data_IF_895063365608
#
_entry.id   IF_895063365608
#
_cell.length_a   1.000
_cell.length_b   1.000
_cell.length_c   1.000
_cell.angle_alpha   90.00
_cell.angle_beta   90.00
_cell.angle_gamma   90.00
#
_symmetry.space_group_name_H-M   'P 1'
#
loop_
_entity.id
_entity.type
_entity.pdbx_description
1 polymer ?
#
# COMPACT_ATOMS: atom_id res chain seq x y z
N UNK A 1 7.89 35.45 13.37
CA UNK A 1 9.16 34.55 13.66
C UNK A 1 9.30 33.37 13.28
N UNK A 2 10.42 33.09 12.28
CA UNK A 2 10.56 31.71 11.46
C UNK A 2 10.77 30.98 11.97
N UNK A 3 9.97 29.80 13.19
CA UNK A 3 10.63 28.85 13.64
C UNK A 3 11.13 27.75 13.19
N UNK A 4 11.94 27.20 14.23
CA UNK A 4 13.45 26.94 13.91
C UNK A 4 12.64 25.42 13.85
N UNK A 5 13.22 24.66 12.57
CA UNK A 5 13.06 23.44 12.12
C UNK A 5 12.08 22.18 12.92
N UNK A 6 12.92 22.12 13.95
CA UNK A 6 12.07 21.52 15.22
C UNK A 6 11.47 21.87 15.66
N UNK A 7 10.87 22.94 16.46
CA UNK A 7 9.94 24.19 16.22
C UNK A 7 8.65 23.94 15.27
N UNK A 8 8.95 24.05 14.19
CA UNK A 8 7.42 23.93 13.15
C UNK A 8 7.42 21.87 12.80
N UNK A 9 8.29 21.24 12.81
CA UNK A 9 8.02 19.69 12.61
C UNK A 9 6.85 19.47 14.24
N UNK A 10 7.71 20.12 15.42
CA UNK A 10 6.49 19.07 16.67
C UNK A 10 5.48 20.05 16.40
N UNK A 11 5.46 21.35 15.82
CA UNK A 11 3.62 21.95 15.65
C UNK A 11 3.21 21.62 14.44
N UNK A 12 3.53 20.71 13.74
CA UNK A 12 2.99 19.75 12.38
C UNK A 12 2.32 18.58 13.00
N UNK A 13 3.01 17.98 14.33
CA UNK A 13 2.81 17.33 14.76
C UNK A 13 1.93 16.88 15.23
N UNK A 14 1.73 18.16 16.29
CA UNK A 14 0.56 18.69 17.01
C UNK A 14 -1.02 19.09 16.14
N UNK A 15 -0.74 19.76 14.85
CA UNK A 15 -2.32 20.09 14.09
C UNK A 15 -2.30 18.76 13.12
N UNK A 16 -1.92 17.56 13.10
CA UNK A 16 -1.91 16.63 12.31
C UNK A 16 -2.45 15.55 13.07
N UNK A 17 -2.49 15.86 14.51
CA UNK A 17 -3.01 14.74 15.42
C UNK A 17 -4.22 15.32 15.86
N UNK A 18 -4.37 16.90 15.71
CA UNK A 18 -5.01 16.84 16.73
C UNK A 18 -6.89 17.26 15.35
N UNK A 19 -6.26 17.57 14.23
CA UNK A 19 -6.95 17.87 12.96
C UNK A 19 -7.12 16.67 11.91
N UNK A 20 -8.49 16.90 10.99
CA UNK A 20 -8.58 15.98 9.85
C UNK A 20 -8.01 16.38 8.98
N UNK A 21 -6.31 16.63 8.82
CA UNK A 21 -6.16 17.61 7.88
C UNK A 21 -6.01 17.08 6.31
N UNK A 22 -6.52 17.11 5.57
CA UNK A 22 -6.39 16.28 4.22
C UNK A 22 -5.54 16.66 3.31
N UNK A 23 -5.21 18.13 3.45
CA UNK A 23 -4.26 18.02 1.99
C UNK A 23 -3.09 19.37 2.84
N UNK A 24 -1.92 19.64 1.83
CA UNK A 24 -0.60 20.35 2.18
C UNK A 24 -1.15 21.37 2.44
N UNK A 25 -1.50 21.94 1.22
CA UNK A 25 -2.44 23.72 1.11
C UNK A 25 -3.00 23.92 2.31
N UNK A 26 -4.10 22.96 3.24
CA UNK A 26 -4.28 23.03 4.39
C UNK A 26 -3.89 22.97 5.18
N UNK A 27 -2.86 22.05 5.46
CA UNK A 27 -1.74 22.36 6.80
C UNK A 27 -1.06 24.02 6.91
N UNK A 28 -0.66 24.44 5.56
CA UNK A 28 0.30 25.44 4.76
C UNK A 28 -0.69 26.48 5.40
N UNK A 29 -2.13 26.63 5.18
CA UNK A 29 -2.97 26.82 5.54
C UNK A 29 -2.78 27.46 7.69
N UNK A 30 -2.89 26.34 8.26
CA UNK A 30 -3.06 26.02 9.48
C UNK A 30 -2.08 26.71 10.11
N UNK A 31 -0.55 26.42 9.62
CA UNK A 31 0.37 27.28 10.19
C UNK A 31 0.61 28.70 9.91
N UNK A 32 0.06 29.16 8.52
CA UNK A 32 0.10 30.49 8.33
C UNK A 32 -0.41 31.19 9.23
N UNK A 33 -1.91 30.69 9.75
CA UNK A 33 -2.87 31.27 10.98
C UNK A 33 -2.23 31.29 12.23
N UNK A 34 -0.94 30.45 12.60
CA UNK A 34 -0.62 30.72 13.93
C UNK A 34 0.83 31.34 13.93
N UNK A 35 1.17 32.09 12.21
CA UNK A 35 2.25 32.88 12.23
C UNK A 35 3.66 32.05 11.30
N UNK A 36 3.63 30.79 11.08
CA UNK A 36 4.86 29.96 10.71
C UNK A 36 4.32 29.84 9.11
N UNK A 37 4.92 31.02 8.15
CA UNK A 37 5.38 30.59 7.15
C UNK A 37 6.64 29.85 6.87
N UNK A 38 5.91 28.97 5.71
CA UNK A 38 6.73 27.57 5.05
C UNK A 38 6.58 27.27 3.41
N UNK A 39 7.30 27.14 2.55
CA UNK A 39 6.71 26.67 1.34
C UNK A 39 6.36 25.22 1.02
N UNK A 40 5.47 25.13 -0.11
CA UNK A 40 5.06 23.75 -0.10
C UNK A 40 6.46 22.47 -0.18
N UNK A 41 7.10 22.91 -0.56
CA UNK A 41 8.60 22.27 -0.74
C UNK A 41 8.86 21.86 0.75
N UNK A 42 9.14 22.96 1.48
CA UNK A 42 9.86 22.46 3.39
C UNK A 42 8.66 21.37 3.86
N UNK A 43 7.53 22.05 3.17
CA UNK A 43 6.37 21.21 4.13
C UNK A 43 6.36 19.95 3.89
N UNK A 44 6.87 19.37 2.28
CA UNK A 44 6.83 18.11 1.98
C UNK A 44 7.98 17.10 2.62
N UNK A 45 9.04 18.19 2.58
CA UNK A 45 10.22 17.26 3.11
C UNK A 45 9.97 17.05 5.17
N UNK A 46 9.61 17.88 5.66
CA UNK A 46 8.95 17.82 7.11
C UNK A 46 8.43 16.50 7.12
N UNK A 47 7.38 16.98 6.35
CA UNK A 47 5.71 15.53 6.66
C UNK A 47 6.82 14.01 6.37
N UNK A 48 7.65 14.27 5.01
CA UNK A 48 8.25 12.67 4.73
C UNK A 48 9.09 12.65 5.77
N UNK A 49 10.38 13.21 6.58
CA UNK A 49 10.99 13.70 7.73
C UNK A 49 9.97 13.01 8.66
N UNK A 50 9.18 13.16 9.03
CA UNK A 50 7.94 12.57 10.17
C UNK A 50 7.61 11.49 10.27
N UNK A 51 7.86 11.05 8.91
CA UNK A 51 6.84 9.78 8.07
C UNK A 51 5.03 9.92 8.26
N UNK A 52 4.98 11.30 7.54
CA UNK A 52 3.35 11.01 7.66
C UNK A 52 2.96 10.52 6.58
N UNK A 53 1.94 9.96 6.56
CA UNK A 53 0.93 9.17 5.85
C UNK A 53 -0.57 9.25 5.68
N UNK A 54 -0.84 9.39 4.72
CA UNK A 54 -2.35 9.97 4.36
C UNK A 54 -3.45 8.20 4.66
N UNK A 55 -3.83 8.45 5.64
CA UNK A 55 -5.43 7.49 6.36
C UNK A 55 -6.43 7.62 5.68
N UNK A 56 -7.30 6.63 5.46
CA UNK A 56 -8.65 6.84 5.33
C UNK A 56 -9.57 6.35 6.61
N UNK A 57 -10.62 7.64 7.72
CA UNK A 57 -10.82 6.62 8.09
C UNK A 57 -12.00 4.88 7.87
N UNK A 58 -12.58 4.27 8.70
CA UNK A 58 -13.07 2.88 8.66
C UNK A 58 -14.48 3.49 7.53
N UNK A 59 -15.05 4.16 7.72
CA UNK A 59 -15.86 5.11 7.08
C UNK A 59 -16.47 5.94 5.62
N UNK A 60 -14.61 5.56 4.98
CA UNK A 60 -14.48 5.58 3.80
C UNK A 60 -14.35 7.22 3.25
N UNK A 61 -14.02 7.81 4.41
CA UNK A 61 -13.84 9.38 4.66
C UNK A 61 -13.15 9.76 3.47
N UNK A 62 -12.61 11.34 3.43
CA UNK A 62 -11.58 12.11 2.59
C UNK A 62 -10.09 11.49 3.24
N UNK A 63 -9.44 10.80 2.85
CA UNK A 63 -8.01 10.67 3.55
C UNK A 63 -7.43 11.99 3.95
N UNK A 64 -6.86 11.61 5.06
CA UNK A 64 -6.14 12.84 6.51
C UNK A 64 -4.50 12.25 6.53
N UNK A 65 -3.52 13.65 7.02
CA UNK A 65 -2.38 12.97 7.48
C UNK A 65 -2.49 12.57 8.97
N UNK A 66 -1.18 11.48 8.84
CA UNK A 66 -1.31 11.11 10.76
C UNK A 66 0.22 10.59 10.48
N UNK A 67 0.96 10.68 11.80
CA UNK A 67 1.84 11.01 11.75
C UNK A 67 2.19 9.39 13.32
N UNK A 68 2.52 8.49 12.86
CA UNK A 68 2.96 7.14 13.68
C UNK A 68 3.95 7.72 14.77
N UNK A 69 3.34 7.30 15.68
CA UNK A 69 4.12 7.50 17.51
C UNK A 69 4.99 6.13 17.04
N UNK A 70 6.49 6.01 17.43
CA UNK A 70 7.66 5.08 17.42
C UNK A 70 6.61 4.09 17.77
N UNK A 71 6.84 2.92 17.55
CA UNK A 71 6.51 1.33 18.43
C UNK A 71 4.74 1.31 17.96
N UNK A 72 4.07 2.08 16.78
CA UNK A 72 2.60 2.08 16.86
C UNK A 72 2.87 1.39 15.66
N UNK A 73 2.68 0.28 14.93
CA UNK A 73 2.49 -0.17 13.94
C UNK A 73 0.94 0.39 13.09
N UNK A 74 1.31 1.56 12.56
CA UNK A 74 0.14 2.60 11.82
C UNK A 74 0.22 1.43 10.95
N UNK A 75 -0.70 0.81 10.20
CA UNK A 75 -1.23 0.27 8.81
C UNK A 75 -1.55 1.41 7.80
N UNK A 76 -0.32 1.60 7.38
CA UNK A 76 -0.21 2.96 6.30
C UNK A 76 -0.42 1.89 5.22
N UNK A 77 -2.13 2.57 4.63
CA UNK A 77 -2.25 2.24 3.61
C UNK A 77 -3.66 1.06 3.08
N UNK A 78 -4.76 1.16 3.17
CA UNK A 78 -5.35 0.53 2.47
C UNK A 78 -5.77 0.54 1.19
N UNK A 79 -5.13 1.67 0.24
CA UNK A 79 -5.45 1.96 -0.89
C UNK A 79 -4.23 2.25 -1.87
N UNK A 80 -3.09 2.06 -1.40
CA UNK A 80 -2.14 1.41 -2.16
C UNK A 80 -1.92 -0.11 -2.51
N UNK A 81 -1.97 -0.55 -1.74
CA UNK A 81 -2.06 -1.91 -1.61
C UNK A 81 -3.49 -2.38 -2.54
N UNK A 82 -4.75 -1.71 -2.53
CA UNK A 82 -5.92 -2.08 -2.91
C UNK A 82 -5.77 -1.49 -4.53
N UNK A 83 -5.08 -0.23 -4.91
CA UNK A 83 -5.27 0.08 -6.09
C UNK A 83 -3.75 -0.97 -6.89
N UNK A 84 -2.65 -1.03 -6.13
CA UNK A 84 -1.72 -2.55 -6.64
C UNK A 84 -2.73 -3.21 -7.29
N UNK A 85 -3.30 -3.79 -6.57
CA UNK A 85 -4.18 -5.00 -7.20
C UNK A 85 -4.68 -4.85 -7.78
N UNK A 86 -6.39 -3.88 -8.15
CA UNK A 86 -6.55 -3.49 -8.79
C UNK A 86 -5.38 -3.30 -9.98
N UNK A 87 -4.61 -2.98 -10.34
CA UNK A 87 -3.61 -2.78 -11.81
C UNK A 87 -3.16 -4.17 -11.92
N UNK A 88 -3.01 -4.72 -11.07
CA UNK A 88 -1.94 -6.02 -11.20
C UNK A 88 -3.13 -6.56 -11.48
N UNK A 89 -3.87 -6.90 -11.24
CA UNK A 89 -5.42 -7.77 -11.71
C UNK A 89 -5.64 -7.05 -13.23
N UNK A 90 -5.56 -5.80 -13.51
CA UNK A 90 -5.64 -5.75 -14.59
C UNK A 90 -4.61 -5.36 -15.61
N UNK A 91 -3.56 -5.18 -15.78
CA UNK A 91 -2.43 -5.08 -16.35
C UNK A 91 -1.21 -6.39 -16.30
N UNK A 92 -1.06 -7.65 -15.39
CA UNK A 92 -0.51 -8.42 -15.04
C UNK A 92 -0.42 -9.36 -15.96
N UNK A 93 0.21 -9.72 -16.81
CA UNK A 93 0.28 -10.60 -18.03
C UNK A 93 0.99 -11.93 -17.81
N UNK A 94 2.02 -11.92 -17.21
CA UNK A 94 2.71 -12.80 -15.96
C UNK A 94 3.67 -12.32 -15.20
N UNK A 95 4.17 -13.72 -14.67
CA UNK A 95 5.29 -12.97 -13.91
C UNK A 95 6.32 -14.28 -13.82
N UNK A 96 7.75 -14.25 -13.73
CA UNK A 96 8.45 -15.07 -13.43
C UNK A 96 9.54 -14.84 -12.22
N UNK A 97 10.86 -15.42 -11.99
CA UNK A 97 11.64 -14.98 -10.88
C UNK A 97 12.89 -15.51 -11.63
N UNK A 98 14.20 -14.37 -10.27
CA UNK A 98 15.73 -15.39 -10.68
C UNK A 98 16.29 -14.19 -9.38
N UNK A 99 16.90 -15.37 -8.88
CA UNK A 99 17.51 -14.92 -7.43
C UNK A 99 16.67 -14.02 -6.46
N UNK A 100 16.73 -12.80 -6.12
CA UNK A 100 16.39 -11.96 -5.27
C UNK A 100 15.24 -11.09 -6.34
N UNK A 101 15.27 -11.14 -8.06
CA UNK A 101 14.39 -10.21 -8.82
C UNK A 101 12.92 -10.91 -9.31
N UNK A 102 12.02 -10.21 -9.12
CA UNK A 102 10.75 -10.90 -9.46
C UNK A 102 10.58 -10.02 -11.17
N UNK A 103 10.23 -10.92 -12.32
CA UNK A 103 10.54 -9.67 -13.54
C UNK A 103 8.43 -10.16 -13.70
N UNK A 104 7.90 -8.93 -13.91
CA UNK A 104 6.26 -8.89 -14.42
C UNK A 104 6.81 -8.36 -15.86
N UNK A 105 5.42 -9.11 -16.78
CA UNK A 105 5.05 -8.91 -17.59
C UNK A 105 3.51 -7.92 -18.14
N UNK A 106 3.88 -7.17 -18.32
CA UNK A 106 2.77 -6.51 -18.95
C UNK A 106 2.37 -5.93 -20.43
N UNK A 107 0.84 -5.37 -20.54
CA UNK A 107 0.82 -5.06 -22.42
C UNK A 107 1.53 -3.93 -22.39
N UNK A 108 2.12 -3.35 -23.77
CA UNK A 108 2.59 -2.92 -24.50
C UNK A 108 2.71 -1.61 -23.78
N UNK A 109 3.79 -0.12 -23.39
CA UNK A 109 3.34 0.90 -22.66
C UNK A 109 2.62 1.02 -21.05
N UNK A 110 2.51 -0.32 -20.85
CA UNK A 110 1.66 -0.62 -19.12
C UNK A 110 3.00 -0.77 -18.41
N UNK A 111 4.12 -0.85 -18.28
CA UNK A 111 4.89 -1.16 -17.48
C UNK A 111 5.24 0.12 -15.97
N UNK A 112 5.64 1.67 -17.12
CA UNK A 112 6.13 2.18 -16.09
C UNK A 112 4.61 2.42 -15.20
N UNK A 113 3.41 2.85 -15.82
CA UNK A 113 2.84 3.31 -15.16
C UNK A 113 2.32 1.87 -14.09
N UNK A 114 2.04 0.45 -14.19
CA UNK A 114 2.63 -0.64 -12.86
C UNK A 114 3.58 -0.31 -11.73
N UNK A 115 4.68 -0.18 -12.60
CA UNK A 115 5.63 0.20 -11.53
C UNK A 115 5.37 1.55 -10.72
N UNK A 116 4.71 2.81 -10.77
CA UNK A 116 4.57 3.69 -10.26
C UNK A 116 3.66 3.29 -9.13
N UNK A 117 2.73 2.12 -9.12
CA UNK A 117 1.72 1.99 -8.37
C UNK A 117 2.39 0.79 -7.35
N UNK A 118 3.70 -0.44 -7.92
CA UNK A 118 4.27 -0.88 -6.51
C UNK A 118 4.42 0.05 -6.10
N UNK A 119 5.90 0.84 -6.65
CA UNK A 119 6.42 2.22 -5.47
C UNK A 119 5.55 2.48 -4.75
N UNK A 120 4.14 2.80 -5.15
CA UNK A 120 3.25 4.27 -4.21
C UNK A 120 2.61 3.06 -3.16
N UNK A 121 2.82 1.85 -3.23
CA UNK A 121 2.31 0.93 -2.60
C UNK A 121 3.67 0.48 -1.23
N UNK A 122 4.58 0.50 -1.41
CA UNK A 122 5.51 1.23 -0.07
C UNK A 122 5.74 -0.30 0.25
N UNK A 123 6.02 -1.38 -0.36
CA UNK A 123 5.83 -2.93 0.29
C UNK A 123 7.37 -3.20 0.93
N UNK A 124 6.99 -3.38 2.12
CA UNK A 124 8.25 -3.77 3.12
C UNK A 124 9.11 -4.65 2.50
N UNK A 125 8.85 -5.64 1.33
CA UNK A 125 9.86 -6.49 1.23
C UNK A 125 10.75 -6.34 -0.32
N UNK A 126 9.62 -5.33 -0.32
CA UNK A 126 9.88 -4.79 -2.01
C UNK A 126 11.90 -3.28 -2.00
N UNK A 127 12.38 -3.83 -2.24
CA UNK A 127 14.11 -2.99 -2.86
C UNK A 127 13.32 -1.28 -3.01
N UNK A 128 13.29 -1.83 -4.78
CA UNK A 128 12.59 -1.27 -5.56
C UNK A 128 11.76 -1.51 -7.13
N UNK A 129 11.47 -0.85 -8.06
CA UNK A 129 11.10 -1.05 -9.46
C UNK A 129 12.11 -0.76 -10.32
N UNK A 130 12.06 -1.40 -11.76
CA UNK A 130 12.51 -0.85 -12.77
C UNK A 130 11.92 -1.26 -13.49
N UNK A 131 11.12 -0.13 -14.92
CA UNK A 131 10.44 -0.68 -15.69
C UNK A 131 11.32 -0.32 -17.18
N UNK A 132 10.61 -1.35 -18.47
CA UNK A 132 10.31 -0.70 -19.54
C UNK A 132 9.60 -0.77 -19.96
N UNK A 133 9.05 -0.95 -21.39
CA UNK A 133 7.93 -0.87 -22.02
C UNK A 133 6.78 -1.88 -21.46
N UNK A 134 7.14 -3.62 -21.50
CA UNK A 134 6.42 -4.18 -21.09
C UNK A 134 6.75 -5.49 -20.04
N UNK A 135 7.77 -4.68 -19.55
CA UNK A 135 8.45 -5.44 -18.57
C UNK A 135 8.76 -4.50 -16.93
N UNK A 136 9.10 -5.47 -15.81
CA UNK A 136 8.99 -4.46 -14.94
C UNK A 136 9.85 -5.50 -14.23
N UNK A 137 11.10 -5.19 -13.66
CA UNK A 137 12.00 -5.59 -12.53
C UNK A 137 11.74 -5.47 -11.17
N UNK A 138 11.58 -6.08 -10.37
CA UNK A 138 11.32 -5.83 -9.13
C UNK A 138 12.28 -6.49 -8.56
N UNK A 139 12.80 -6.01 -6.86
CA UNK A 139 14.42 -6.09 -6.68
C UNK A 139 13.31 -6.73 -4.71
N UNK A 140 13.09 -7.88 -4.76
CA UNK A 140 12.89 -8.41 -3.47
C UNK A 140 13.90 -8.04 -1.76
N UNK A 141 13.51 -7.38 -1.43
CA UNK A 141 14.25 -7.34 0.33
C UNK A 141 14.41 -8.72 0.61
N UNK A 142 15.87 -9.20 0.88
CA UNK A 142 16.55 -10.21 1.73
C UNK A 142 15.37 -10.32 3.17
N UNK A 143 15.24 -11.69 3.72
CA UNK A 143 15.81 -12.78 2.86
C UNK A 143 14.45 -13.26 2.16
N UNK A 144 13.75 -12.44 1.95
CA UNK A 144 12.48 -12.86 0.59
C UNK A 144 12.93 -12.92 -0.72
N UNK A 145 12.96 -13.97 -1.57
CA UNK A 145 13.05 -14.18 -2.76
C UNK A 145 12.60 -13.93 -3.90
N UNK A 146 12.93 -13.27 -5.02
CA UNK A 146 12.20 -13.00 -6.19
C UNK A 146 11.23 -13.90 -6.87
N UNK A 147 11.10 -15.43 -6.42
CA UNK A 147 9.72 -16.44 -6.65
C UNK A 147 8.90 -16.08 -5.56
N UNK A 148 9.20 -15.95 -4.18
CA UNK A 148 8.14 -15.84 -3.35
C UNK A 148 7.52 -14.41 -3.62
N UNK A 149 8.54 -13.31 -3.80
CA UNK A 149 7.84 -12.21 -4.08
C UNK A 149 6.71 -12.29 -5.51
N UNK A 150 7.13 -12.63 -6.79
CA UNK A 150 6.11 -13.06 -8.24
C UNK A 150 4.88 -13.45 -7.55
N UNK A 151 5.28 -14.98 -6.71
CA UNK A 151 4.07 -15.37 -6.14
C UNK A 151 2.94 -14.53 -5.66
N UNK A 152 3.71 -13.71 -4.26
CA UNK A 152 2.71 -12.24 -3.62
C UNK A 152 2.11 -11.45 -4.14
N UNK A 153 3.05 -11.34 -5.06
CA UNK A 153 2.21 -10.05 -6.46
C UNK A 153 0.95 -10.90 -7.33
N UNK A 154 1.45 -12.20 -7.63
CA UNK A 154 -0.08 -12.97 -8.71
C UNK A 154 -1.18 -12.91 -7.68
N UNK A 155 -0.70 -13.08 -6.64
CA UNK A 155 -2.18 -13.84 -5.57
C UNK A 155 -2.98 -12.31 -5.43
N UNK A 156 -1.98 -10.69 -4.98
CA UNK A 156 -2.68 -9.90 -4.94
C UNK A 156 -3.93 -9.30 -6.51
N UNK A 157 -2.99 -10.08 -7.49
CA UNK A 157 -3.90 -9.85 -8.57
C UNK A 157 -5.20 -10.44 -8.84
N UNK A 158 -5.31 -11.63 -7.89
CA UNK A 158 -6.43 -12.28 -7.53
C UNK A 158 -7.83 -11.48 -6.75
N UNK A 159 -9.15 -11.64 -7.39
CA UNK A 159 -9.85 -10.86 -6.97
C UNK A 159 -10.50 -12.15 -5.73
N UNK A 160 -10.64 -11.30 -4.12
CA UNK A 160 -11.16 -12.21 -3.17
C UNK A 160 -12.17 -12.25 -3.46
N UNK A 161 -12.22 -13.53 -3.39
CA UNK A 161 -13.71 -14.15 -3.54
C UNK A 161 -14.55 -14.26 -2.29
N UNK A 162 -14.87 -13.57 -1.78
CA UNK A 162 -15.39 -13.41 -0.95
C UNK A 162 -15.81 -14.97 0.51
N UNK A 163 -15.83 -14.57 1.39
CA UNK A 163 -16.27 -15.88 2.30
C UNK A 163 -17.79 -16.45 1.48
N UNK A 164 -17.90 -17.82 1.55
CA UNK A 164 -18.73 -18.49 1.11
C UNK A 164 -18.59 -18.90 3.03
N UNK A 165 -19.67 -19.24 3.76
CA UNK A 165 -19.53 -19.83 4.99
C UNK A 165 -20.23 -21.00 4.75
N UNK A 166 -19.06 -21.83 5.24
CA UNK A 166 -19.40 -23.93 5.11
C UNK A 166 -20.43 -23.98 5.24
N UNK A 167 -21.32 -24.33 4.21
CA UNK A 167 -22.73 -24.77 4.72
C UNK A 167 -22.44 -26.31 4.59
N UNK A 168 -22.40 -26.76 5.92
CA UNK A 168 -22.79 -28.24 6.67
C UNK A 168 -23.10 -29.47 6.06
N UNK A 169 -21.90 -30.30 6.59
CA UNK A 169 -22.32 -31.92 6.15
C UNK A 169 -23.14 -32.21 7.49
N UNK A 170 -24.44 -32.11 6.54
CA UNK A 170 -25.20 -33.17 7.37
C UNK A 170 -25.24 -34.51 6.64
N UNK A 171 -24.61 -35.21 7.99
CA UNK A 171 -23.92 -37.12 8.24
C UNK A 171 -25.40 -37.42 7.97
N UNK A 172 -26.14 -38.52 7.40
CA UNK A 172 -26.79 -39.64 8.23
C UNK A 172 -27.51 -40.37 6.79
N UNK A 173 -27.63 -41.53 6.51
CA UNK A 173 -26.58 -42.72 7.48
C UNK A 173 -26.30 -44.37 6.13
N UNK A 174 -25.71 -44.49 6.57
CA UNK A 174 -24.86 -46.19 6.22
C UNK A 174 -26.40 -47.17 6.42
N UNK A 175 -26.38 -47.99 5.82
CA UNK A 175 -26.69 -49.15 5.76
C UNK A 175 -26.18 -50.07 4.12
N UNK A 176 -25.74 -51.18 4.65
CA UNK A 176 -25.21 -52.08 3.65
C UNK A 176 -26.09 -53.53 3.53
N UNK A 177 -26.46 -54.39 2.22
CA UNK A 177 -27.06 -55.76 2.36
C UNK A 177 -27.65 -55.10 0.63
N UNK A 178 -27.31 -56.42 -0.25
CA UNK A 178 -26.53 -57.73 -0.55
C UNK A 178 -26.68 -58.61 -1.67
N UNK A 179 -26.07 -59.44 -1.96
CA UNK A 179 -26.01 -60.49 -3.09
C UNK A 179 -27.59 -60.65 -3.90
N UNK A 180 -27.40 -61.03 -4.51
CA UNK A 180 -28.65 -62.12 -5.43
C UNK A 180 -29.31 -61.07 -6.39
N UNK A 181 -29.43 -61.28 -7.91
CA UNK A 181 -29.24 -62.60 -8.64
C UNK A 181 -28.82 -61.85 -9.91
#
# INVERSE_FOLDING_TARGET
MTPTRAGRQARITELVADQAVRSQAELLALLSAEGISVTQATLSRDLDELGAVKLRGVDGGAPVYVIPEDGSPVRAIEGGTARLARLLSELLVSADASGSLAVLRTPPGAAHFLASALDRAALTDVVGTIAGDDTIMVVAREPRTGAELAQRLMSLARPVSGDRPYGDDSHSQVRPKGEQE
#
